data_IF_178439336422
#
_entry.id   IF_178439336422
#
_cell.length_a   1.000
_cell.length_b   1.000
_cell.length_c   1.000
_cell.angle_alpha   90.00
_cell.angle_beta   90.00
_cell.angle_gamma   90.00
#
_symmetry.space_group_name_H-M   'P 1'
#
loop_
_entity.id
_entity.type
_entity.pdbx_description
1 polymer ?
#
# COMPACT_ATOMS: atom_id res chain seq x y z
N UNK A 1 76.58 4.47 9.93
CA UNK A 1 75.80 4.58 8.84
C UNK A 1 74.53 3.58 9.32
N UNK A 2 75.08 2.27 9.82
CA UNK A 2 73.89 0.99 10.34
C UNK A 2 72.15 1.57 10.86
N UNK A 3 72.59 2.96 12.10
CA UNK A 3 71.33 2.85 12.84
C UNK A 3 70.81 4.57 11.86
N UNK A 4 71.09 5.02 11.04
CA UNK A 4 70.10 5.73 9.82
C UNK A 4 68.99 5.08 9.25
N UNK A 5 69.63 4.01 8.50
CA UNK A 5 68.79 3.08 7.97
C UNK A 5 68.28 2.29 8.47
N UNK A 6 68.17 2.43 9.72
CA UNK A 6 66.96 1.20 10.57
C UNK A 6 66.31 2.15 11.19
N UNK A 7 66.09 3.17 10.93
CA UNK A 7 65.52 4.71 11.62
C UNK A 7 64.12 4.84 10.43
N UNK A 8 65.14 4.82 9.18
CA UNK A 8 64.64 5.33 7.81
C UNK A 8 63.58 4.21 7.65
N UNK A 9 63.42 3.25 7.91
CA UNK A 9 63.23 1.39 7.83
C UNK A 9 62.18 1.84 8.73
N UNK A 10 62.00 1.98 10.05
CA UNK A 10 61.42 1.96 11.16
C UNK A 10 60.26 3.72 10.57
N UNK A 11 60.62 4.33 10.37
CA UNK A 11 59.81 6.03 9.51
C UNK A 11 58.87 5.11 8.44
N UNK A 12 59.19 4.44 7.54
CA UNK A 12 58.44 3.90 6.62
C UNK A 12 57.34 3.20 7.10
N UNK A 13 57.94 2.16 7.54
CA UNK A 13 56.97 1.14 8.20
C UNK A 13 55.55 1.74 9.06
N UNK A 14 56.12 2.29 10.01
CA UNK A 14 54.82 3.16 10.60
C UNK A 14 53.94 4.12 9.70
N UNK A 15 54.26 4.70 8.65
CA UNK A 15 53.72 5.40 8.03
C UNK A 15 53.01 4.21 7.04
N UNK A 16 53.66 3.58 6.26
CA UNK A 16 52.52 3.03 5.50
C UNK A 16 51.35 1.81 6.67
N UNK A 17 51.75 1.69 7.98
CA UNK A 17 50.76 1.08 8.66
C UNK A 17 49.52 2.21 8.94
N UNK A 18 50.11 3.32 8.80
CA UNK A 18 49.01 4.68 9.34
C UNK A 18 48.00 4.91 8.24
N UNK A 19 48.98 4.29 6.93
CA UNK A 19 48.24 4.90 5.72
C UNK A 19 46.91 3.73 5.38
N UNK A 20 47.88 2.71 5.75
CA UNK A 20 46.39 1.07 5.94
C UNK A 20 45.40 1.09 6.71
N UNK A 21 45.68 1.81 8.12
CA UNK A 21 44.54 2.50 8.96
C UNK A 21 43.55 2.83 8.58
N UNK A 22 44.05 3.83 7.88
CA UNK A 22 43.34 5.32 7.45
C UNK A 22 42.74 4.71 6.29
N UNK A 23 43.25 3.90 5.36
CA UNK A 23 42.38 3.00 3.88
C UNK A 23 41.76 2.15 4.22
N UNK A 24 41.39 1.60 5.78
CA UNK A 24 40.42 0.22 5.87
C UNK A 24 39.61 1.47 6.45
N UNK A 25 39.91 2.57 7.87
CA UNK A 25 39.01 3.14 8.05
C UNK A 25 37.80 3.99 7.18
N UNK A 26 38.56 4.59 6.39
CA UNK A 26 37.89 4.67 5.05
C UNK A 26 36.86 4.10 4.44
N UNK A 27 37.19 2.53 3.76
CA UNK A 27 36.79 1.95 3.84
C UNK A 27 35.46 1.46 4.70
N UNK A 28 35.79 1.00 5.39
CA UNK A 28 34.69 0.74 6.41
C UNK A 28 33.46 2.14 7.16
N UNK A 29 33.92 3.42 6.66
CA UNK A 29 33.07 4.29 6.52
C UNK A 29 31.57 4.50 5.52
N UNK A 30 32.13 3.92 4.42
CA UNK A 30 31.70 3.71 3.42
C UNK A 30 30.52 2.63 3.19
N UNK A 31 31.00 1.10 4.47
CA UNK A 31 29.57 0.04 4.64
C UNK A 31 28.58 1.40 5.32
N UNK A 32 27.97 1.98 4.39
CA UNK A 32 26.55 2.27 4.91
C UNK A 32 25.86 0.87 5.32
N UNK A 33 25.68 0.28 6.54
CA UNK A 33 24.21 -0.10 6.68
C UNK A 33 23.11 0.28 6.33
N UNK A 34 22.58 0.08 5.17
CA UNK A 34 20.97 0.37 5.33
C UNK A 34 20.53 -0.32 5.84
N UNK A 35 20.29 -0.33 7.05
CA UNK A 35 19.44 -0.15 8.33
C UNK A 35 18.44 -0.56 7.75
N UNK A 36 17.52 -0.91 7.08
CA UNK A 36 15.56 -0.91 6.68
C UNK A 36 15.65 -1.13 7.92
N UNK A 37 15.11 0.12 8.34
CA UNK A 37 14.29 0.38 9.78
C UNK A 37 13.03 1.01 9.49
N UNK A 38 11.79 0.10 9.96
CA UNK A 38 10.75 -0.09 9.74
C UNK A 38 10.15 1.51 10.71
N UNK A 39 9.89 2.52 9.87
CA UNK A 39 9.63 3.53 11.32
C UNK A 39 7.64 3.66 11.46
N UNK A 40 7.51 3.54 12.95
CA UNK A 40 5.84 4.22 12.53
C UNK A 40 5.55 4.91 11.91
N UNK A 41 4.48 5.78 11.26
CA UNK A 41 4.27 7.06 10.70
C UNK A 41 3.09 7.32 11.86
N UNK A 42 3.41 8.16 12.62
CA UNK A 42 2.62 9.25 13.71
C UNK A 42 1.20 10.15 13.28
N UNK A 43 1.61 9.85 12.25
CA UNK A 43 0.38 10.66 11.40
C UNK A 43 -0.46 9.99 11.44
N UNK A 44 -0.83 8.82 10.82
CA UNK A 44 -1.55 7.35 11.12
C UNK A 44 -2.00 7.35 12.47
N UNK A 45 -3.32 7.02 12.61
CA UNK A 45 -3.54 7.12 14.15
C UNK A 45 -3.41 5.53 14.57
N UNK A 46 -3.28 5.15 15.95
CA UNK A 46 -2.94 3.91 16.03
C UNK A 46 -4.77 3.12 15.74
N UNK A 47 -4.84 2.76 14.92
CA UNK A 47 -5.51 1.80 14.42
C UNK A 47 -5.64 1.04 13.50
N UNK A 48 -6.81 -0.36 13.09
CA UNK A 48 -6.26 -1.08 12.25
C UNK A 48 -6.49 -0.48 10.78
N UNK A 49 -5.23 -0.15 9.64
CA UNK A 49 -4.88 -0.14 8.68
C UNK A 49 -5.22 -1.73 8.13
N UNK A 50 -6.54 -1.21 6.88
CA UNK A 50 -6.92 -2.26 6.67
C UNK A 50 -6.35 -2.52 5.30
N UNK A 51 -6.47 -1.92 4.43
CA UNK A 51 -6.07 -1.60 3.20
C UNK A 51 -5.07 -0.47 2.68
N UNK A 52 -4.31 -0.72 1.27
CA UNK A 52 -3.72 0.60 0.77
C UNK A 52 -4.10 0.93 -0.30
N UNK A 53 -4.48 1.77 -1.26
CA UNK A 53 -4.29 1.73 -2.43
C UNK A 53 -3.71 3.18 -3.39
N UNK A 54 -3.04 2.90 -4.09
CA UNK A 54 -2.25 4.04 -5.34
C UNK A 54 -3.00 4.37 -6.43
N UNK A 55 -3.29 5.58 -6.56
CA UNK A 55 -4.27 5.79 -7.63
C UNK A 55 -2.87 7.58 -7.82
N UNK A 56 -2.10 7.55 -9.21
CA UNK A 56 -1.10 7.96 -9.86
C UNK A 56 0.05 8.34 -8.68
N UNK A 57 -0.06 9.29 -8.31
CA UNK A 57 0.88 10.33 -7.26
C UNK A 57 0.31 9.56 -5.75
N UNK A 58 -0.55 9.80 -5.71
CA UNK A 58 -1.98 9.30 -4.23
C UNK A 58 -1.51 8.23 -3.71
N UNK A 59 -1.54 8.03 -2.66
CA UNK A 59 -1.10 6.90 -1.50
C UNK A 59 -2.37 6.96 -0.65
N UNK A 60 -3.12 6.04 -0.66
CA UNK A 60 -4.16 6.05 0.41
C UNK A 60 -4.53 5.09 1.51
N UNK A 61 -4.71 5.00 2.73
CA UNK A 61 -4.91 3.79 3.88
C UNK A 61 -5.99 4.39 3.93
N UNK A 62 -6.53 3.15 4.14
CA UNK A 62 -8.22 3.03 4.63
C UNK A 62 -8.50 2.36 5.94
N UNK A 63 -8.62 2.90 6.55
CA UNK A 63 -8.64 2.37 8.31
C UNK A 63 -10.05 1.56 8.50
N UNK A 64 -10.08 0.52 9.62
CA UNK A 64 -11.07 -0.18 9.91
C UNK A 64 -11.91 1.29 10.39
N UNK A 65 -12.13 1.74 10.83
CA UNK A 65 -12.93 2.98 11.57
C UNK A 65 -13.27 4.03 10.52
N UNK A 66 -13.83 3.67 9.05
CA UNK A 66 -14.28 4.59 8.77
C UNK A 66 -13.25 5.64 7.87
N UNK A 67 -12.01 6.19 9.11
CA UNK A 67 -11.17 7.38 8.22
C UNK A 67 -10.24 6.24 6.86
N UNK A 68 -10.38 7.75 5.71
CA UNK A 68 -9.00 7.49 4.95
C UNK A 68 -8.25 8.38 5.27
N UNK A 69 -6.87 8.37 5.09
CA UNK A 69 -5.68 8.60 5.05
C UNK A 69 -5.24 9.16 3.62
N UNK A 70 -4.39 10.10 3.01
CA UNK A 70 -3.97 10.27 2.06
C UNK A 70 -2.34 10.80 2.22
N UNK A 71 -1.69 10.77 1.09
CA UNK A 71 -0.21 11.21 0.99
C UNK A 71 0.14 11.36 -0.61
N UNK A 72 0.80 12.15 -0.82
CA UNK A 72 1.14 12.49 -2.34
C UNK A 72 2.80 13.04 -2.39
N UNK A 73 3.42 12.76 -0.81
CA UNK A 73 4.92 12.65 -1.13
C UNK A 73 5.52 11.91 -0.55
N UNK A 74 5.52 10.23 -0.65
CA UNK A 74 5.82 9.10 -0.49
C UNK A 74 5.60 8.65 0.93
N UNK A 75 4.65 9.35 1.37
CA UNK A 75 4.21 8.68 2.91
C UNK A 75 5.22 10.02 4.02
N UNK A 76 5.91 10.65 3.49
CA UNK A 76 6.12 11.41 4.77
C UNK A 76 5.39 12.66 5.40
N UNK A 77 3.96 13.07 4.95
CA UNK A 77 3.32 13.41 5.61
C UNK A 77 1.64 12.66 5.15
N UNK A 78 0.91 12.83 5.70
CA UNK A 78 -0.33 11.98 5.43
C UNK A 78 -1.32 12.94 6.12
N UNK A 79 -2.76 13.33 5.25
CA UNK A 79 -3.89 13.99 5.55
C UNK A 79 -5.00 13.54 5.70
N UNK A 80 -5.76 13.56 6.59
CA UNK A 80 -7.17 12.71 6.61
C UNK A 80 -8.01 13.56 5.56
N UNK A 81 -8.89 12.39 4.77
CA UNK A 81 -9.82 12.68 3.88
C UNK A 81 -11.07 12.96 4.97
N UNK A 82 -11.68 13.77 4.47
CA UNK A 82 -13.17 14.13 4.72
C UNK A 82 -14.29 13.41 4.31
N UNK A 83 -15.00 12.14 4.50
CA UNK A 83 -15.49 11.15 4.26
C UNK A 83 -16.62 11.44 5.26
N UNK A 84 -17.58 11.64 4.90
CA UNK A 84 -19.35 12.15 5.32
C UNK A 84 -20.37 11.00 4.83
N UNK A 85 -20.07 10.32 3.57
CA UNK A 85 -21.24 9.77 2.87
C UNK A 85 -20.93 8.20 3.15
N UNK A 86 -19.84 7.53 3.93
CA UNK A 86 -19.46 6.12 4.19
C UNK A 86 -19.20 5.95 5.83
N UNK A 87 -20.22 7.72 6.54
CA UNK A 87 -19.05 7.76 7.82
C UNK A 87 -19.74 6.54 8.79
N UNK A 88 -20.62 5.36 8.64
CA UNK A 88 -21.51 4.45 9.67
C UNK A 88 -21.01 3.58 9.73
N UNK A 89 -20.37 2.65 8.40
CA UNK A 89 -19.71 1.74 8.63
C UNK A 89 -18.23 1.42 8.24
N UNK A 90 -17.73 0.03 8.91
CA UNK A 90 -16.03 -0.75 8.94
C UNK A 90 -15.66 -0.42 7.89
N UNK A 91 -14.79 0.04 7.54
CA UNK A 91 -13.74 -0.25 5.64
C UNK A 91 -13.12 -1.54 5.90
N UNK A 92 -13.08 -2.36 4.99
CA UNK A 92 -12.18 -3.83 5.05
C UNK A 92 -11.71 -3.62 3.68
N UNK A 93 -11.69 -3.03 2.48
CA UNK A 93 -10.78 -2.49 1.42
C UNK A 93 -10.67 -1.50 0.82
N UNK A 94 -9.74 -1.17 0.37
CA UNK A 94 -9.95 0.10 -0.30
C UNK A 94 -9.10 -0.48 -1.94
N UNK A 95 -9.42 -0.09 -2.87
CA UNK A 95 -9.12 -0.61 -4.50
C UNK A 95 -8.91 0.38 -5.45
N UNK A 96 -8.44 0.96 -6.16
CA UNK A 96 -8.60 1.76 -7.72
C UNK A 96 -8.36 0.73 -8.41
N UNK A 97 -10.09 0.85 -9.47
CA UNK A 97 -9.84 -0.28 -10.66
C UNK A 97 -10.28 1.37 -11.84
N UNK A 98 -9.99 0.91 -13.10
CA UNK A 98 -9.93 1.82 -13.83
C UNK A 98 -10.15 3.32 -13.46
N UNK A 99 -9.13 4.05 -12.68
CA UNK A 99 -9.27 5.14 -12.49
C UNK A 99 -10.21 5.92 -11.45
N UNK A 100 -10.81 4.47 -10.69
CA UNK A 100 -11.81 5.04 -9.88
C UNK A 100 -11.84 4.54 -8.57
N UNK A 101 -11.60 5.09 -7.54
CA UNK A 101 -11.93 4.76 -5.96
C UNK A 101 -12.69 3.62 -5.52
N UNK A 102 -12.60 2.29 -4.96
CA UNK A 102 -13.27 1.11 -4.56
C UNK A 102 -13.74 1.18 -2.95
N UNK A 103 -14.37 1.24 -2.23
CA UNK A 103 -14.39 0.69 -0.95
C UNK A 103 -15.21 -0.69 -0.28
N UNK A 104 -14.69 -1.24 0.02
CA UNK A 104 -15.50 -2.69 0.34
C UNK A 104 -16.05 -2.62 1.78
N UNK A 105 -17.33 -2.09 2.56
CA UNK A 105 -17.58 -2.26 3.66
C UNK A 105 -17.93 -3.11 4.40
N UNK A 106 -18.23 -3.46 5.70
CA UNK A 106 -18.64 -4.28 6.20
C UNK A 106 -20.11 -4.92 6.77
N UNK A 107 -20.83 -3.74 5.97
CA UNK A 107 -21.93 -3.93 5.71
C UNK A 107 -23.38 -3.23 5.13
N UNK A 108 -22.35 -2.37 4.46
CA UNK A 108 -23.16 -1.41 3.27
C UNK A 108 -22.75 -1.58 1.83
N UNK A 109 -22.01 -2.50 1.41
CA UNK A 109 -21.41 -3.08 0.46
C UNK A 109 -20.35 -2.34 0.08
N UNK A 110 -20.68 -1.95 -1.43
CA UNK A 110 -19.16 -1.33 -2.13
C UNK A 110 -19.87 0.32 -2.54
N UNK A 111 -18.92 1.19 -2.10
CA UNK A 111 -18.90 2.54 -2.24
C UNK A 111 -17.69 2.69 -3.58
N UNK A 112 -18.18 3.95 -4.47
CA UNK A 112 -17.72 4.21 -5.20
C UNK A 112 -17.07 5.66 -5.18
N UNK A 113 -15.91 6.18 -5.39
CA UNK A 113 -15.63 7.73 -5.84
C UNK A 113 -15.04 8.07 -6.42
N UNK A 114 -15.53 8.53 -7.81
CA UNK A 114 -14.52 9.40 -9.05
C UNK A 114 -14.34 10.73 -8.77
N UNK A 115 -13.61 10.93 -7.57
CA UNK A 115 -13.17 12.34 -7.51
C UNK A 115 -11.85 12.19 -6.20
N UNK A 116 -11.41 11.29 -6.34
CA UNK A 116 -10.84 11.03 -5.10
C UNK A 116 -10.47 10.85 -3.94
N UNK A 117 -11.85 10.49 -3.52
CA UNK A 117 -12.69 10.22 -1.94
C UNK A 117 -12.68 11.23 -1.76
N UNK A 118 -13.66 12.31 -2.29
CA UNK A 118 -14.06 13.69 -1.95
C UNK A 118 -15.38 13.45 -1.56
N UNK A 119 -15.99 12.64 -2.75
CA UNK A 119 -18.03 11.76 -2.66
C UNK A 119 -17.45 10.53 -3.18
N UNK A 120 -18.82 9.77 -2.34
CA UNK A 120 -18.85 8.35 -2.56
C UNK A 120 -20.22 8.42 -2.36
N UNK A 121 -20.60 7.26 -3.66
CA UNK A 121 -22.11 6.89 -4.13
C UNK A 121 -21.69 5.13 -3.87
N UNK A 122 -23.10 4.60 -2.94
CA UNK A 122 -23.01 3.28 -2.99
C UNK A 122 -23.31 2.42 -4.46
N UNK A 123 -22.47 2.05 -4.78
CA UNK A 123 -22.56 1.25 -6.03
C UNK A 123 -22.92 -0.44 -5.63
N UNK A 124 -23.33 -0.76 -4.93
CA UNK A 124 -23.48 -2.04 -4.93
C UNK A 124 -25.09 -2.37 -4.27
N UNK A 125 -26.02 -3.42 -5.03
CA UNK A 125 -27.35 -4.29 -4.19
C UNK A 125 -26.11 -4.91 -3.15
N UNK A 126 -25.23 -5.12 -2.75
CA UNK A 126 -24.67 -5.98 -1.90
C UNK A 126 -25.01 -5.54 -0.68
N UNK A 127 -25.26 -6.38 0.68
CA UNK A 127 -25.61 -6.16 1.73
C UNK A 127 -24.90 -6.56 2.93
N UNK A 128 -23.86 -7.23 2.20
CA UNK A 128 -22.63 -8.50 3.10
C UNK A 128 -21.45 -7.69 3.14
N UNK A 129 -20.51 -8.05 4.20
CA UNK A 129 -19.25 -7.28 4.26
C UNK A 129 -18.33 -7.68 2.54
N UNK A 130 -18.17 -6.89 2.30
CA UNK A 130 -16.90 -6.91 0.90
C UNK A 130 -15.86 -7.12 1.25
N UNK A 131 -14.56 -8.36 0.93
CA UNK A 131 -13.52 -7.89 1.67
C UNK A 131 -12.26 -7.27 0.71
N UNK A 132 -12.59 -7.88 -0.61
CA UNK A 132 -11.59 -7.38 -1.92
C UNK A 132 -12.07 -7.15 -2.85
N UNK A 133 -11.31 -6.50 -4.07
CA UNK A 133 -11.97 -6.08 -5.23
C UNK A 133 -10.76 -6.68 -6.26
N UNK A 134 -11.01 -7.00 -7.53
CA UNK A 134 -9.94 -7.52 -8.12
C UNK A 134 -10.48 -7.44 -9.60
N UNK A 135 -9.54 -6.54 -10.82
CA UNK A 135 -9.82 -6.44 -12.13
C UNK A 135 -9.53 -7.98 -12.75
N UNK A 136 -9.78 -8.29 -13.53
CA UNK A 136 -9.37 -9.58 -14.46
C UNK A 136 -10.48 -9.85 -15.89
N UNK A 137 -9.51 -9.67 -16.94
CA UNK A 137 -9.98 -9.66 -18.18
C UNK A 137 -11.38 -8.88 -18.49
N UNK A 138 -11.39 -7.71 -17.87
CA UNK A 138 -12.61 -6.79 -18.07
C UNK A 138 -13.48 -6.73 -17.14
N UNK A 139 -13.46 -7.82 -16.54
CA UNK A 139 -14.84 -7.94 -15.44
C UNK A 139 -14.15 -7.52 -14.08
N UNK A 140 -15.06 -6.98 -12.97
CA UNK A 140 -14.65 -6.63 -12.16
C UNK A 140 -15.45 -7.86 -10.99
N UNK A 141 -14.19 -8.04 -9.87
CA UNK A 141 -14.72 -9.07 -9.17
C UNK A 141 -14.80 -8.67 -7.43
N UNK A 142 -15.48 -9.13 -6.45
CA UNK A 142 -15.62 -8.49 -4.94
C UNK A 142 -15.71 -10.09 -4.51
N UNK A 143 -15.14 -10.41 -3.27
CA UNK A 143 -15.51 -10.89 -3.00
C UNK A 143 -15.70 -10.90 -1.54
N UNK A 144 -17.33 -11.28 -1.00
CA UNK A 144 -17.84 -11.20 0.55
C UNK A 144 -17.58 -12.68 1.38
N UNK A 145 -17.90 -11.66 2.92
CA UNK A 145 -18.01 -13.04 3.59
C UNK A 145 -19.33 -13.47 3.83
N UNK A 146 -19.58 -14.80 3.33
CA UNK A 146 -20.46 -15.39 3.54
C UNK A 146 -21.31 -15.98 2.40
N UNK A 147 -20.92 -15.62 0.73
CA UNK A 147 -21.58 -15.59 -0.36
C UNK A 147 -20.49 -15.95 -1.47
N UNK A 148 -19.02 -16.22 -1.05
CA UNK A 148 -18.22 -16.00 -1.50
C UNK A 148 -17.90 -14.75 -2.78
N UNK A 149 -17.93 -14.81 -4.37
CA UNK A 149 -17.36 -14.17 -5.01
C UNK A 149 -18.52 -13.73 -5.88
N UNK A 150 -18.81 -12.31 -5.92
CA UNK A 150 -19.60 -11.87 -7.21
C UNK A 150 -18.81 -10.97 -8.33
N UNK A 151 -19.43 -10.94 -9.41
CA UNK A 151 -19.14 -10.63 -10.42
C UNK A 151 -19.45 -8.82 -10.89
N UNK A 152 -19.26 -7.80 -11.45
CA UNK A 152 -19.37 -6.75 -11.73
C UNK A 152 -20.31 -7.18 -12.88
N UNK A 153 -21.83 -6.83 -13.53
CA UNK A 153 -22.54 -7.30 -14.38
C UNK A 153 -22.75 -5.44 -15.50
N UNK A 154 -21.91 -5.01 -15.99
CA UNK A 154 -21.59 -3.62 -16.75
C UNK A 154 -23.09 -3.07 -17.57
N UNK A 155 -23.84 -4.42 -17.75
CA UNK A 155 -24.74 -4.53 -18.84
C UNK A 155 -26.52 -4.04 -17.61
N UNK A 156 -26.37 -4.49 -16.17
CA UNK A 156 -27.44 -4.19 -15.48
C UNK A 156 -26.65 -3.16 -14.71
N UNK A 157 -25.78 -2.96 -14.39
CA UNK A 157 -24.85 -2.16 -13.29
C UNK A 157 -25.47 -2.44 -11.96
N UNK A 158 -24.94 -3.75 -11.97
CA UNK A 158 -25.39 -4.68 -10.92
C UNK A 158 -24.42 -5.74 -10.41
N UNK A 159 -24.67 -5.86 -8.78
CA UNK A 159 -23.51 -7.23 -8.60
C UNK A 159 -24.64 -8.63 -8.58
N UNK A 160 -23.34 -9.08 -9.54
CA UNK A 160 -24.22 -10.58 -9.65
C UNK A 160 -23.41 -11.66 -8.90
N UNK A 161 -24.03 -12.73 -7.72
CA UNK A 161 -23.41 -13.67 -7.40
C UNK A 161 -23.02 -14.99 -8.68
N UNK A 162 -21.66 -14.77 -8.43
CA UNK A 162 -20.79 -15.55 -9.59
C UNK A 162 -21.31 -17.03 -9.99
N UNK A 163 -21.80 -17.56 -9.08
CA UNK A 163 -22.68 -18.93 -9.21
C UNK A 163 -23.67 -18.61 -9.79
N UNK A 164 -24.72 -17.41 -10.37
CA UNK A 164 -25.34 -17.37 -11.15
C UNK A 164 -24.90 -16.37 -12.26
N UNK A 165 -23.87 -15.41 -12.42
CA UNK A 165 -23.34 -15.30 -13.18
C UNK A 165 -22.54 -16.18 -15.02
N UNK A 166 -22.92 -17.31 -14.48
CA UNK A 166 -23.03 -18.13 -15.43
C UNK A 166 -23.98 -18.74 -16.52
N UNK A 167 -23.96 -18.22 -17.41
CA UNK A 167 -24.92 -19.25 -18.19
C UNK A 167 -24.35 -20.48 -18.66
N UNK A 168 -25.13 -21.31 -18.26
CA UNK A 168 -25.02 -22.92 -17.78
C UNK A 168 -24.20 -23.21 -19.70
N UNK A 169 -24.27 -22.61 -21.13
CA UNK A 169 -24.44 -23.19 -21.91
C UNK A 169 -22.08 -23.43 -22.40
N UNK A 170 -22.10 -24.65 -21.71
CA UNK A 170 -21.13 -25.12 -22.15
C UNK A 170 -21.26 -25.17 -23.70
N UNK A 171 -20.56 -24.55 -24.70
CA UNK A 171 -20.70 -25.05 -25.91
C UNK A 171 -19.41 -26.10 -26.32
N UNK A 172 -20.04 -27.29 -26.30
CA UNK A 172 -19.02 -28.36 -27.13
C UNK A 172 -18.43 -27.96 -27.86
#
# INVERSE_FOLDING_TARGET
MKNVFAQDCLRQSKLKLRVFLLSTFLYLSFIQQSNAQWIRMEAIPNAPVMALAVKADRLFAALEDNRIFTTTNAGFTWNALQVSSIATTRLLSIKVIDDDLYVGTFGNGIFQSKDNGQTWKNWSNITLPVTDFQQFNGKIYATTLGQGVFVYDAATDSWLAFNKACPTTRQM
#
